data_IF_183158083601
#
_entry.id   IF_183158083601
#
_cell.length_a   1.000
_cell.length_b   1.000
_cell.length_c   1.000
_cell.angle_alpha   90.00
_cell.angle_beta   90.00
_cell.angle_gamma   90.00
#
_symmetry.space_group_name_H-M   'P 1'
#
loop_
_entity.id
_entity.type
_entity.pdbx_description
1 polymer ?
#
# COMPACT_ATOMS: atom_id res chain seq x y z
N UNK A 1 -18.48 21.27 11.61
CA UNK A 1 -18.69 22.13 10.80
C UNK A 1 -18.78 20.48 9.75
N UNK A 2 -19.74 20.93 8.77
CA UNK A 2 -19.52 20.27 7.76
C UNK A 2 -18.35 20.42 6.45
N UNK A 3 -17.57 19.50 6.42
CA UNK A 3 -16.62 19.69 5.57
C UNK A 3 -17.47 19.90 3.43
N UNK A 4 -16.98 20.74 3.75
CA UNK A 4 -17.48 21.00 1.91
C UNK A 4 -16.78 20.81 0.85
N UNK A 5 -16.99 19.92 0.21
CA UNK A 5 -16.38 18.86 -0.67
C UNK A 5 -16.44 19.23 -2.00
N UNK A 6 -16.71 20.89 -2.16
CA UNK A 6 -15.77 21.91 -3.62
C UNK A 6 -15.16 21.62 -3.14
N UNK A 7 -14.10 22.15 -1.72
CA UNK A 7 -12.79 22.38 -1.60
C UNK A 7 -12.03 21.42 -1.04
N UNK A 8 -11.89 19.91 -1.45
CA UNK A 8 -11.30 19.01 -1.47
C UNK A 8 -10.40 19.08 -2.60
N UNK A 9 -9.12 18.17 -2.44
CA UNK A 9 -8.00 18.40 -3.35
C UNK A 9 -7.44 16.91 -3.82
N UNK A 10 -7.93 15.92 -2.98
CA UNK A 10 -7.81 14.71 -2.95
C UNK A 10 -9.01 13.38 -2.86
N UNK A 11 -9.12 12.84 -3.49
CA UNK A 11 -10.24 11.64 -3.30
C UNK A 11 -9.30 10.59 -2.90
N UNK A 12 -9.96 9.62 -2.19
CA UNK A 12 -9.61 8.19 -1.34
C UNK A 12 -10.33 7.05 -1.71
N UNK A 13 -9.69 6.34 -2.62
CA UNK A 13 -10.60 5.02 -2.92
C UNK A 13 -9.87 3.94 -1.76
N UNK A 14 -11.34 3.45 -1.19
CA UNK A 14 -10.15 2.77 0.21
C UNK A 14 -11.31 1.48 -0.28
N UNK A 15 -11.94 1.25 -1.11
CA UNK A 15 -12.68 -0.09 -1.43
C UNK A 15 -12.77 -0.04 -2.98
N UNK A 16 -11.99 -1.12 -3.27
CA UNK A 16 -11.73 -1.57 -4.68
C UNK A 16 -11.94 -3.14 -5.01
N UNK A 17 -13.31 -3.27 -5.50
CA UNK A 17 -13.46 -5.40 -5.63
C UNK A 17 -14.29 -5.47 -6.31
N UNK A 18 -14.07 -6.59 -6.95
CA UNK A 18 -15.12 -6.96 -8.03
C UNK A 18 -16.14 -8.05 -7.21
N UNK A 19 -16.90 -7.10 -7.99
CA UNK A 19 -18.39 -8.12 -7.00
C UNK A 19 -18.95 -9.09 -7.91
N UNK A 20 -18.82 -8.96 -9.17
CA UNK A 20 -19.44 -10.06 -10.24
C UNK A 20 -18.54 -11.33 -10.67
N UNK A 21 -18.97 -12.43 -10.93
CA UNK A 21 -17.88 -13.46 -10.58
C UNK A 21 -17.66 -13.73 -12.31
N UNK A 22 -18.42 -12.93 -13.50
CA UNK A 22 -17.96 -12.56 -14.60
C UNK A 22 -16.85 -12.06 -14.68
N UNK A 23 -16.77 -10.69 -14.13
CA UNK A 23 -15.20 -10.13 -14.05
C UNK A 23 -13.81 -10.53 -13.65
N UNK A 24 -14.04 -11.83 -13.42
CA UNK A 24 -12.89 -12.35 -12.71
C UNK A 24 -11.66 -12.22 -14.31
N UNK A 25 -10.23 -11.83 -14.12
CA UNK A 25 -9.73 -12.01 -15.04
C UNK A 25 -9.25 -10.85 -16.06
N UNK A 26 -10.74 -9.83 -15.94
CA UNK A 26 -10.50 -8.94 -17.09
C UNK A 26 -10.33 -7.97 -15.85
N UNK A 27 -8.99 -7.24 -17.18
CA UNK A 27 -8.50 -6.12 -16.84
C UNK A 27 -8.98 -4.88 -17.16
N UNK A 28 -10.45 -4.72 -16.73
CA UNK A 28 -10.92 -3.41 -15.73
C UNK A 28 -10.09 -1.88 -15.63
N UNK A 29 -9.73 -2.35 -14.68
CA UNK A 29 -9.07 -1.74 -13.28
C UNK A 29 -8.54 -0.40 -13.81
N UNK A 30 -7.94 -0.71 -14.87
CA UNK A 30 -7.00 1.21 -14.82
C UNK A 30 -8.36 1.90 -15.88
N UNK A 31 -8.93 1.03 -16.21
CA UNK A 31 -9.76 2.02 -17.12
C UNK A 31 -10.78 2.52 -16.48
N UNK A 32 -11.65 1.71 -15.65
CA UNK A 32 -12.56 2.25 -14.88
C UNK A 32 -12.23 3.56 -13.76
N UNK A 33 -10.74 2.86 -13.28
CA UNK A 33 -10.39 3.89 -12.53
C UNK A 33 -9.86 5.55 -13.20
N UNK A 34 -9.19 5.09 -14.77
CA UNK A 34 -9.22 6.79 -15.27
C UNK A 34 -10.85 7.23 -15.71
N UNK A 35 -11.70 6.34 -15.58
CA UNK A 35 -13.07 6.98 -16.02
C UNK A 35 -13.62 7.39 -14.85
N UNK A 36 -13.48 7.02 -13.82
CA UNK A 36 -14.28 7.32 -12.44
C UNK A 36 -13.16 8.82 -11.68
N UNK A 37 -11.69 9.02 -12.51
CA UNK A 37 -10.90 10.12 -11.91
C UNK A 37 -11.67 11.52 -13.24
N UNK A 38 -11.84 10.79 -14.59
CA UNK A 38 -12.42 11.98 -14.97
C UNK A 38 -13.77 12.50 -14.97
N UNK A 39 -14.82 11.47 -14.39
CA UNK A 39 -15.73 11.81 -13.74
C UNK A 39 -15.94 13.13 -12.68
N UNK A 40 -14.76 12.42 -11.56
CA UNK A 40 -14.78 13.34 -10.25
C UNK A 40 -14.03 14.63 -10.40
N UNK A 41 -12.93 14.85 -11.95
CA UNK A 41 -12.43 16.02 -11.83
C UNK A 41 -13.84 17.03 -12.40
N UNK A 42 -14.55 16.74 -12.97
CA UNK A 42 -15.52 16.93 -14.22
C UNK A 42 -16.44 18.03 -12.50
N UNK A 43 -17.20 16.90 -11.97
CA UNK A 43 -17.92 17.97 -10.53
C UNK A 43 -17.07 18.44 -10.02
N UNK A 44 -15.72 17.58 -9.62
CA UNK A 44 -14.73 18.53 -8.20
C UNK A 44 -13.54 18.96 -9.09
N UNK A 45 -13.56 20.11 -9.77
CA UNK A 45 -12.43 20.80 -10.17
C UNK A 45 -11.08 20.54 -9.81
N UNK A 46 -11.35 20.89 -8.35
CA UNK A 46 -10.02 21.14 -7.58
C UNK A 46 -9.79 19.96 -6.56
N UNK A 47 -9.91 18.67 -7.55
CA UNK A 47 -9.60 17.56 -6.89
C UNK A 47 -8.09 17.53 -8.33
N UNK A 48 -6.97 17.12 -7.21
CA UNK A 48 -5.78 16.98 -8.30
C UNK A 48 -5.12 15.74 -7.46
N UNK A 49 -5.43 15.25 -6.55
CA UNK A 49 -4.89 13.93 -5.94
C UNK A 49 -5.71 12.86 -5.81
N UNK A 50 -5.73 11.40 -6.56
CA UNK A 50 -6.21 10.09 -6.46
C UNK A 50 -5.43 9.45 -6.10
N UNK A 51 -5.45 9.02 -4.54
CA UNK A 51 -4.99 7.86 -3.78
C UNK A 51 -6.07 6.64 -3.02
N UNK A 52 -5.20 5.70 -2.96
CA UNK A 52 -5.95 4.57 -1.97
C UNK A 52 -6.01 4.84 -0.56
N UNK A 53 -6.40 4.21 0.05
CA UNK A 53 -5.81 3.23 1.51
C UNK A 53 -6.82 2.11 1.46
N UNK A 54 -4.95 1.15 1.26
CA UNK A 54 -5.04 0.07 1.00
C UNK A 54 -4.84 -0.52 2.06
N UNK A 55 -5.02 -2.30 2.94
CA UNK A 55 -4.21 -3.06 3.43
C UNK A 55 -3.26 -3.74 3.01
N UNK A 56 -2.23 -4.29 3.28
CA UNK A 56 -1.15 -5.20 2.77
C UNK A 56 -1.46 -6.33 3.51
N UNK A 57 -2.03 -7.13 3.11
CA UNK A 57 -3.01 -8.36 3.77
C UNK A 57 -1.96 -9.68 4.26
N UNK A 58 -0.78 -9.33 3.38
CA UNK A 58 0.36 -10.80 3.35
C UNK A 58 1.44 -9.89 3.98
N UNK A 59 1.66 -8.75 4.71
CA UNK A 59 2.51 -8.52 4.95
C UNK A 59 3.13 -9.47 6.45
N UNK A 60 2.86 -9.55 7.64
CA UNK A 60 3.00 -10.50 8.32
C UNK A 60 2.66 -11.87 8.34
N UNK A 61 2.34 -12.12 7.10
CA UNK A 61 2.66 -13.69 6.96
C UNK A 61 4.27 -14.26 6.17
N UNK A 62 4.66 -12.71 4.97
CA UNK A 62 6.24 -12.87 4.85
C UNK A 62 7.00 -12.53 5.71
N UNK A 63 6.62 -11.66 6.68
CA UNK A 63 7.81 -11.22 8.09
C UNK A 63 7.78 -12.72 8.98
N UNK A 64 6.69 -13.09 9.16
CA UNK A 64 6.95 -15.07 9.98
C UNK A 64 8.08 -15.65 8.85
N UNK A 65 8.27 -15.53 7.80
CA UNK A 65 8.90 -16.40 6.87
C UNK A 65 10.18 -15.63 7.07
N UNK A 66 10.49 -14.66 7.17
CA UNK A 66 11.80 -13.62 7.66
C UNK A 66 11.90 -12.67 8.62
N UNK A 67 12.03 -13.82 9.76
CA UNK A 67 11.70 -12.81 11.07
C UNK A 67 12.81 -12.16 11.85
N UNK A 68 14.13 -12.50 11.07
CA UNK A 68 15.49 -12.01 11.62
C UNK A 68 15.36 -10.59 11.04
N UNK A 69 14.45 -10.22 10.23
CA UNK A 69 14.45 -8.41 9.56
C UNK A 69 13.61 -8.15 10.79
N UNK A 70 12.89 -8.17 11.91
CA UNK A 70 12.77 -7.56 13.01
C UNK A 70 13.61 -7.24 13.88
N UNK A 71 15.03 -8.31 13.94
CA UNK A 71 16.17 -7.79 15.17
C UNK A 71 16.87 -6.93 14.20
N UNK A 72 17.10 -7.24 13.04
CA UNK A 72 17.47 -5.88 12.05
C UNK A 72 16.97 -4.72 12.26
N UNK A 73 15.43 -4.50 12.48
CA UNK A 73 15.55 -3.12 12.53
C UNK A 73 15.05 -2.60 13.80
N UNK A 74 15.67 -3.78 15.01
CA UNK A 74 15.31 -3.19 16.24
C UNK A 74 14.09 -3.41 17.02
N UNK A 75 13.24 -4.30 16.16
CA UNK A 75 12.22 -4.73 16.82
C UNK A 75 12.15 -5.76 17.60
N UNK A 76 11.75 -6.10 19.02
CA UNK A 76 12.14 -6.78 20.07
C UNK A 76 11.06 -7.83 20.30
N UNK A 77 9.87 -7.26 19.43
CA UNK A 77 8.40 -7.78 20.02
C UNK A 77 8.22 -9.32 18.83
N UNK A 78 8.17 -10.54 18.83
CA UNK A 78 8.07 -10.90 18.47
C UNK A 78 6.84 -10.81 16.99
N UNK A 79 6.74 -12.16 15.98
CA UNK A 79 5.70 -11.58 14.65
C UNK A 79 3.77 -11.71 15.59
N UNK A 80 3.91 -12.55 16.44
CA UNK A 80 2.76 -12.93 16.85
C UNK A 80 2.22 -11.76 18.13
N UNK A 81 3.39 -11.57 18.69
CA UNK A 81 3.49 -9.95 19.76
C UNK A 81 3.19 -8.82 19.28
N UNK A 82 3.62 -8.92 17.73
CA UNK A 82 2.85 -7.34 16.82
C UNK A 82 1.75 -7.33 16.49
N UNK A 83 1.66 -8.59 15.62
CA UNK A 83 -0.05 -9.25 15.41
C UNK A 83 -0.97 -9.21 16.19
N UNK A 84 -0.62 -9.35 17.87
CA UNK A 84 -1.84 -9.24 18.78
C UNK A 84 -2.15 -7.58 18.59
N UNK A 85 -1.45 -7.09 18.32
CA UNK A 85 -1.66 -5.12 18.72
C UNK A 85 -2.07 -4.38 20.04
N UNK A 86 -1.61 -5.65 20.89
CA UNK A 86 -1.53 -4.82 22.48
C UNK A 86 -0.34 -4.01 22.91
N UNK A 87 0.75 -3.97 21.90
CA UNK A 87 1.64 -2.99 22.36
C UNK A 87 0.83 -1.73 21.70
N UNK A 88 0.07 -1.44 20.91
CA UNK A 88 -0.35 -0.33 20.63
C UNK A 88 -1.56 0.23 21.91
N UNK A 89 -1.57 -0.30 22.68
CA UNK A 89 -2.10 0.30 24.11
C UNK A 89 -1.12 0.93 24.65
N UNK A 90 0.16 0.81 24.61
CA UNK A 90 1.34 1.69 25.04
C UNK A 90 2.20 2.92 24.19
N UNK A 91 1.48 4.04 24.27
CA UNK A 91 2.03 5.12 23.73
C UNK A 91 3.28 5.09 23.25
N UNK A 92 4.35 5.06 24.66
CA UNK A 92 5.72 4.75 24.31
C UNK A 92 6.28 3.96 23.08
N UNK A 93 5.61 2.10 23.98
CA UNK A 93 5.96 1.17 23.06
C UNK A 93 5.38 1.15 21.19
N UNK A 94 4.10 2.02 21.11
CA UNK A 94 3.78 2.48 19.82
C UNK A 94 4.39 3.62 18.68
N UNK A 95 5.24 4.57 19.63
CA UNK A 95 5.98 5.63 18.91
C UNK A 95 6.81 4.94 19.25
N UNK A 96 8.08 4.30 19.76
CA UNK A 96 9.25 3.31 19.76
C UNK A 96 9.11 2.61 18.21
N UNK A 97 8.02 1.69 18.30
CA UNK A 97 7.58 0.87 16.76
C UNK A 97 7.44 1.42 15.24
N UNK A 98 6.91 3.18 15.49
CA UNK A 98 6.33 3.58 14.48
C UNK A 98 7.49 3.39 13.36
N UNK A 99 8.42 4.22 13.65
CA UNK A 99 9.74 4.06 12.25
C UNK A 99 10.19 2.60 12.44
N UNK A 100 10.46 1.73 12.39
CA UNK A 100 10.79 0.53 12.39
C UNK A 100 9.86 -0.18 11.94
N UNK A 101 8.59 0.09 11.49
CA UNK A 101 7.32 -0.72 11.60
C UNK A 101 7.58 -0.03 10.07
N UNK A 102 7.33 1.28 9.88
CA UNK A 102 7.40 2.13 8.57
C UNK A 102 8.52 1.26 7.55
N UNK A 103 9.49 1.23 8.19
CA UNK A 103 11.12 0.53 7.14
C UNK A 103 10.36 -0.77 6.93
N UNK A 104 10.31 -1.45 7.88
CA UNK A 104 9.97 -2.59 7.69
C UNK A 104 8.47 -3.22 6.79
N UNK A 105 7.47 -2.58 6.68
CA UNK A 105 6.54 -2.04 5.50
C UNK A 105 7.29 -1.44 4.20
N UNK A 106 8.04 -0.54 4.24
CA UNK A 106 8.71 -0.17 3.05
C UNK A 106 9.57 -1.10 2.21
N UNK A 107 10.48 -1.89 3.11
CA UNK A 107 11.40 -3.03 2.49
C UNK A 107 10.24 -4.08 2.02
N UNK A 108 9.61 -4.55 2.34
CA UNK A 108 8.47 -5.30 2.16
C UNK A 108 7.81 -4.72 0.97
N UNK A 109 7.49 -3.73 0.63
CA UNK A 109 6.81 -3.05 -1.04
C UNK A 109 7.57 -2.86 -1.61
N UNK A 110 9.52 -2.82 -1.70
CA UNK A 110 10.28 -2.58 -2.54
C UNK A 110 10.65 -3.57 -3.22
N UNK A 111 10.83 -4.81 -1.76
CA UNK A 111 11.60 -5.96 -2.58
C UNK A 111 10.91 -7.48 -1.96
N UNK A 112 9.71 -7.72 -1.32
CA UNK A 112 9.19 -8.53 -1.37
C UNK A 112 8.36 -9.29 -2.62
N UNK A 113 9.19 -10.30 -3.27
CA UNK A 113 8.96 -10.50 -4.39
C UNK A 113 8.55 -12.06 -4.81
N UNK A 114 7.64 -12.60 -5.38
CA UNK A 114 7.47 -14.39 -5.88
C UNK A 114 7.95 -14.25 -7.26
N UNK A 115 7.99 -14.90 -7.47
CA UNK A 115 8.23 -15.94 -9.29
C UNK A 115 6.75 -16.57 -9.79
N UNK A 116 6.77 -15.79 -10.93
CA UNK A 116 5.41 -16.56 -11.43
C UNK A 116 6.12 -17.21 -13.06
N UNK A 117 7.30 -17.69 -12.51
CA UNK A 117 8.06 -18.54 -13.94
C UNK A 117 8.74 -17.15 -14.96
N UNK A 118 8.20 -16.50 -15.09
CA UNK A 118 9.07 -15.34 -16.13
C UNK A 118 9.32 -13.66 -15.72
N UNK A 119 8.40 -13.43 -14.74
CA UNK A 119 8.55 -11.69 -14.44
C UNK A 119 8.20 -12.00 -12.67
N UNK A 120 9.37 -11.48 -12.03
CA UNK A 120 9.32 -11.27 -10.41
C UNK A 120 8.24 -10.37 -10.01
N UNK A 121 6.96 -10.62 -9.53
CA UNK A 121 6.03 -9.99 -8.88
C UNK A 121 6.54 -9.38 -7.46
N UNK A 122 5.48 -8.91 -7.25
CA UNK A 122 5.50 -8.38 -5.70
C UNK A 122 4.51 -9.53 -5.06
N UNK A 123 4.82 -10.02 -4.09
CA UNK A 123 4.83 -10.54 -2.64
C UNK A 123 3.03 -10.25 -2.54
N UNK A 124 2.59 -9.18 -2.34
CA UNK A 124 1.31 -8.74 -1.63
C UNK A 124 0.11 -8.53 -3.15
N UNK A 125 -0.78 -9.04 -3.02
CA UNK A 125 -1.60 -9.25 -4.05
C UNK A 125 -2.26 -7.36 -4.22
N UNK A 126 -2.57 -7.10 -3.61
CA UNK A 126 -3.03 -5.70 -3.59
C UNK A 126 -1.90 -4.47 -4.25
N UNK A 127 -0.95 -4.59 -3.63
CA UNK A 127 -0.04 -3.77 -4.46
C UNK A 127 0.36 -4.23 -5.92
N UNK A 128 0.40 -5.53 -6.03
CA UNK A 128 0.51 -6.63 -7.89
C UNK A 128 -1.27 -5.48 -8.43
N UNK A 129 -2.17 -5.57 -7.47
CA UNK A 129 -3.24 -4.69 -8.17
C UNK A 129 -2.98 -3.40 -8.81
N UNK A 130 -2.41 -2.59 -7.34
CA UNK A 130 -2.51 -1.22 -7.92
C UNK A 130 -1.21 -0.71 -8.92
N UNK A 131 -0.47 -1.51 -8.75
CA UNK A 131 0.71 -1.20 -9.57
C UNK A 131 0.71 -1.75 -11.29
N UNK A 132 -0.47 -2.67 -11.24
CA UNK A 132 -0.84 -3.23 -12.00
C UNK A 132 -1.44 -2.37 -12.76
N UNK A 133 -2.03 -1.06 -12.37
CA UNK A 133 -3.05 0.01 -13.00
C UNK A 133 -2.62 0.85 -12.99
N UNK A 134 -0.98 1.32 -12.85
CA UNK A 134 0.16 2.37 -12.55
C UNK A 134 -0.20 3.19 -12.14
N UNK A 135 -0.28 2.75 -10.43
CA UNK A 135 -0.25 3.71 -9.51
C UNK A 135 1.21 3.96 -8.79
N UNK A 136 1.75 5.00 -8.40
CA UNK A 136 3.09 4.19 -7.18
C UNK A 136 2.83 3.92 -6.03
N UNK A 137 3.91 3.46 -5.00
CA UNK A 137 3.66 3.39 -3.52
C UNK A 137 3.96 4.92 -3.00
N UNK A 138 3.27 5.55 -2.70
CA UNK A 138 2.95 6.95 -2.01
C UNK A 138 3.37 7.36 -0.76
N UNK A 139 2.53 6.66 0.23
CA UNK A 139 3.12 6.61 1.71
C UNK A 139 2.56 5.31 2.40
N UNK A 140 3.19 5.51 3.53
CA UNK A 140 2.55 4.49 4.65
C UNK A 140 2.11 5.04 6.09
N UNK A 141 1.04 4.57 6.34
CA UNK A 141 0.17 5.19 7.66
C UNK A 141 0.40 4.35 8.69
N UNK A 142 1.33 4.63 10.01
CA UNK A 142 0.88 3.73 10.79
C UNK A 142 0.16 3.98 11.87
N UNK A 143 -0.75 2.61 12.47
CA UNK A 143 -2.08 2.60 13.08
C UNK A 143 -3.12 3.20 12.58
N UNK A 144 -3.30 3.17 11.23
CA UNK A 144 -4.29 3.33 10.02
C UNK A 144 -5.31 2.61 9.87
N UNK A 145 -5.42 1.19 10.65
CA UNK A 145 -6.17 -0.17 10.73
C UNK A 145 -5.61 -0.64 12.31
N UNK A 146 -6.49 0.19 13.24
CA UNK A 146 -6.28 -0.62 14.35
C UNK A 146 -7.20 -1.69 15.12
N UNK A 147 -7.95 -2.00 13.86
CA UNK A 147 -8.86 -3.50 14.16
C UNK A 147 -7.76 -4.75 14.08
N UNK A 148 -8.20 -5.70 15.22
CA UNK A 148 -8.00 -7.20 15.45
C UNK A 148 -7.76 -7.89 13.69
N UNK A 149 -8.26 -7.56 12.99
CA UNK A 149 -7.79 -7.87 11.49
C UNK A 149 -6.92 -6.88 11.06
N UNK A 150 -6.35 -5.79 11.03
CA UNK A 150 -5.28 -5.11 10.99
C UNK A 150 -4.17 -4.95 11.43
N UNK A 151 -3.84 -5.39 12.71
CA UNK A 151 -3.02 -5.67 13.42
C UNK A 151 -2.48 -7.18 13.08
N UNK A 152 -3.56 -8.15 12.84
CA UNK A 152 -3.26 -9.77 12.03
C UNK A 152 -2.61 -9.79 10.45
N UNK A 153 -2.96 -8.80 9.81
CA UNK A 153 -2.18 -8.28 8.34
C UNK A 153 -1.07 -7.96 7.96
N UNK A 154 -0.85 -6.75 8.89
CA UNK A 154 -0.08 -5.89 8.81
C UNK A 154 0.33 -5.23 9.78
N UNK A 155 0.53 -5.36 11.04
CA UNK A 155 1.09 -4.73 12.30
C UNK A 155 0.38 -2.99 12.31
N UNK A 156 -1.17 -3.15 12.22
CA UNK A 156 -1.99 -1.65 11.54
C UNK A 156 -1.80 -0.99 10.80
N UNK A 157 -0.79 -1.28 10.07
CA UNK A 157 -0.26 -0.26 8.85
C UNK A 157 -0.82 -0.34 7.90
N UNK A 158 -1.07 0.94 7.13
CA UNK A 158 -1.71 0.47 5.76
C UNK A 158 -0.97 1.59 4.53
N UNK A 159 -1.44 1.39 3.33
CA UNK A 159 -0.46 1.95 2.45
C UNK A 159 -1.69 2.98 1.00
N UNK A 160 -0.96 3.75 0.82
CA UNK A 160 -1.48 4.47 -0.37
C UNK A 160 -0.63 4.37 -1.48
N UNK A 161 -1.66 4.47 -2.20
CA UNK A 161 -1.27 4.08 -3.53
C UNK A 161 -1.63 5.35 -4.31
N UNK A 162 -1.00 5.83 -5.25
CA UNK A 162 -1.25 6.94 -5.82
C UNK A 162 -1.27 7.26 -7.45
N UNK A 163 -2.35 7.50 -8.17
CA UNK A 163 -2.77 7.38 -9.44
C UNK A 163 -2.07 8.78 -9.78
N UNK A 164 -0.80 9.49 -10.56
CA UNK A 164 -0.71 10.35 -10.89
C UNK A 164 -0.98 10.18 -12.48
N UNK A 165 -1.65 11.12 -13.05
CA UNK A 165 -2.16 10.65 -14.58
C UNK A 165 -1.19 10.51 -15.70
N UNK A 166 -0.34 11.52 -15.53
CA UNK A 166 0.55 11.68 -16.47
C UNK A 166 1.96 10.71 -16.32
N UNK A 167 1.62 9.76 -15.04
CA UNK A 167 2.70 8.54 -14.37
C UNK A 167 1.83 6.92 -15.02
N UNK A 168 0.71 7.12 -15.57
CA UNK A 168 0.54 5.77 -14.92
C UNK A 168 0.58 5.16 -16.46
N UNK A 169 0.81 5.24 -17.27
CA UNK A 169 0.95 4.63 -18.87
C UNK A 169 2.84 3.87 -18.46
N UNK A 170 3.60 4.98 -18.19
CA UNK A 170 4.90 4.93 -17.89
C UNK A 170 5.29 3.60 -16.69
N UNK A 171 4.65 4.20 -15.53
CA UNK A 171 4.62 2.91 -14.81
C UNK A 171 4.09 1.74 -14.93
N UNK A 172 2.71 1.64 -15.37
CA UNK A 172 1.97 0.38 -16.44
C UNK A 172 3.37 -0.26 -17.00
N UNK A 173 3.85 0.15 -18.05
CA UNK A 173 4.77 0.26 -19.00
C UNK A 173 5.77 -1.17 -18.25
N UNK A 174 6.33 -0.09 -17.70
CA UNK A 174 7.71 -0.17 -16.40
C UNK A 174 7.79 -1.46 -15.37
N UNK A 175 6.23 -1.64 -15.13
CA UNK A 175 5.74 -2.45 -14.35
C UNK A 175 6.00 -3.86 -15.09
N UNK A 176 4.94 -3.62 -16.02
CA UNK A 176 4.86 -5.14 -17.13
C UNK A 176 6.12 -5.67 -17.78
N UNK A 177 6.63 -4.89 -18.09
CA UNK A 177 8.29 -4.86 -18.28
C UNK A 177 9.04 -5.83 -17.59
N UNK A 178 9.48 -5.05 -16.65
CA UNK A 178 10.54 -5.01 -15.64
C UNK A 178 10.40 -5.58 -14.53
N UNK A 179 8.63 -5.51 -13.88
CA UNK A 179 8.31 -5.63 -12.72
C UNK A 179 9.16 -4.53 -11.56
N UNK A 180 9.29 -3.15 -12.62
CA UNK A 180 9.92 -2.39 -11.57
C UNK A 180 8.67 -2.03 -10.88
N UNK A 181 8.77 -1.15 -9.04
CA UNK A 181 7.76 -1.01 -8.40
C UNK A 181 7.97 0.54 -8.41
N UNK A 182 6.95 1.15 -8.73
CA UNK A 182 7.11 2.83 -8.77
C UNK A 182 6.91 3.49 -7.36
N UNK A 183 7.75 4.35 -6.62
CA UNK A 183 7.69 4.30 -5.30
C UNK A 183 8.20 6.05 -5.04
N UNK A 184 7.43 6.69 -4.19
CA UNK A 184 7.91 8.16 -3.85
C UNK A 184 9.23 7.81 -2.94
N UNK A 185 9.75 9.34 -3.40
CA UNK A 185 11.28 9.13 -3.34
C UNK A 185 11.65 9.05 -1.48
N UNK A 186 10.86 9.32 -0.51
CA UNK A 186 10.57 9.22 0.89
C UNK A 186 10.34 7.64 1.26
N UNK A 187 9.44 6.80 0.39
CA UNK A 187 9.80 5.70 0.24
C UNK A 187 10.63 4.68 -0.15
N UNK A 188 11.09 5.15 -0.54
CA UNK A 188 12.38 4.80 -1.63
C UNK A 188 13.79 4.94 -0.53
N UNK A 189 13.72 5.56 -0.43
CA UNK A 189 14.89 5.88 0.69
C UNK A 189 14.79 5.16 2.08
N UNK A 190 13.92 5.07 2.92
CA UNK A 190 13.41 4.54 3.81
C UNK A 190 13.62 2.88 3.75
N UNK A 191 13.07 2.29 2.20
CA UNK A 191 13.54 0.72 2.21
C UNK A 191 15.11 0.55 2.10
N UNK A 192 15.79 1.94 1.61
CA UNK A 192 17.07 1.61 1.40
C UNK A 192 17.84 1.74 2.77
N UNK A 193 17.21 1.89 4.17
CA UNK A 193 18.08 2.44 4.93
C UNK A 193 18.20 0.98 5.32
N UNK A 194 19.90 0.78 5.95
CA UNK A 194 19.94 -0.27 6.60
C UNK A 194 20.33 0.11 7.96
#
# INVERSE_FOLDING_TARGET
PVFDHRKAHTAIFYSISNTQRGLRGVSFGSFLLKRVIDDLKRDFPKLDQFATLSPMPTLATWVGKNPQLLAELGIELAPDELASGTWANDAKQARRLRDPLRQLAANYLASAKQSNGHTAMPFDPVSRFHLGNGARVESLNFMADTSAKGFRQSYGLMVNYLYELDEIETNLEAFASTGSIAMSATLRRLARKK
#
